data_IF_090449847455
#
_entry.id   IF_090449847455
#
_cell.length_a   1.000
_cell.length_b   1.000
_cell.length_c   1.000
_cell.angle_alpha   90.00
_cell.angle_beta   90.00
_cell.angle_gamma   90.00
#
_symmetry.space_group_name_H-M   'P 1'
#
loop_
_entity.id
_entity.type
_entity.pdbx_description
1 polymer ?
#
# COMPACT_ATOMS: atom_id res chain seq x y z
N UNK A 1 9.73 9.23 -10.31
CA UNK A 1 8.97 9.12 -9.07
C UNK A 1 9.67 8.04 -8.33
N UNK A 2 11.00 7.88 -7.77
CA UNK A 2 10.96 6.71 -6.89
C UNK A 2 9.41 6.23 -5.89
N UNK A 3 9.23 4.90 -6.13
CA UNK A 3 7.80 4.23 -4.95
C UNK A 3 6.66 4.19 -6.43
N UNK A 4 6.83 4.44 -7.40
CA UNK A 4 5.89 4.68 -8.30
C UNK A 4 5.87 3.37 -9.68
N UNK A 5 4.80 2.64 -9.15
CA UNK A 5 4.77 1.54 -10.13
C UNK A 5 3.73 1.99 -11.63
N UNK A 6 4.29 1.51 -13.05
CA UNK A 6 3.03 1.61 -13.92
C UNK A 6 2.42 -0.33 -14.04
N UNK A 7 1.47 -0.40 -13.61
CA UNK A 7 0.38 -1.81 -13.56
C UNK A 7 -0.09 -1.50 -15.31
N UNK A 8 -0.07 -0.61 -15.70
CA UNK A 8 -0.83 -0.92 -17.07
C UNK A 8 -2.44 -1.84 -17.76
N UNK A 9 -2.53 -2.28 -16.54
CA UNK A 9 -3.98 -3.19 -16.61
C UNK A 9 -5.11 -2.13 -17.05
N UNK A 10 -6.51 -3.56 -17.32
CA UNK A 10 -7.35 -2.39 -17.43
C UNK A 10 -7.94 -1.61 -16.57
N UNK A 11 -7.51 -2.35 -14.62
CA UNK A 11 -8.27 -1.91 -13.75
C UNK A 11 -7.63 -0.98 -13.25
N UNK A 12 -6.46 -0.73 -12.97
CA UNK A 12 -5.06 -0.37 -11.99
C UNK A 12 -4.19 0.46 -12.95
N UNK A 13 -4.24 1.51 -13.12
CA UNK A 13 -3.34 2.36 -13.89
C UNK A 13 -1.71 2.84 -13.32
N UNK A 14 -1.45 2.99 -12.26
CA UNK A 14 -0.15 3.33 -11.64
C UNK A 14 -0.95 3.00 -9.69
N UNK A 15 0.53 2.49 -9.00
CA UNK A 15 0.82 2.48 -7.50
C UNK A 15 1.68 3.19 -7.15
N UNK A 16 1.34 3.95 -6.19
CA UNK A 16 2.48 5.01 -5.19
C UNK A 16 2.40 3.91 -3.98
N UNK A 17 3.53 3.57 -3.71
CA UNK A 17 3.92 3.51 -2.38
C UNK A 17 3.76 4.55 -1.25
N UNK A 18 3.26 3.77 -0.31
CA UNK A 18 3.41 4.76 0.94
C UNK A 18 3.46 4.08 1.87
N UNK A 19 4.71 5.40 3.38
CA UNK A 19 4.60 4.84 4.34
C UNK A 19 4.28 5.79 5.51
N UNK A 20 3.66 5.05 6.28
CA UNK A 20 2.77 5.57 7.26
C UNK A 20 3.57 6.91 8.04
N UNK A 21 3.50 8.02 8.21
CA UNK A 21 3.90 8.98 9.12
C UNK A 21 3.79 8.36 10.51
N UNK A 22 4.91 8.43 11.33
CA UNK A 22 4.24 8.37 13.14
C UNK A 22 3.33 9.88 13.63
N UNK A 23 2.73 9.31 14.42
CA UNK A 23 1.51 10.41 14.62
C UNK A 23 1.62 11.47 15.13
N UNK A 24 2.82 11.88 16.19
CA UNK A 24 3.40 13.60 16.47
C UNK A 24 3.44 14.10 14.96
N UNK A 25 4.01 13.46 13.98
CA UNK A 25 4.85 14.34 12.33
C UNK A 25 3.68 14.17 11.94
N UNK A 26 2.71 13.95 11.94
CA UNK A 26 1.14 14.39 10.81
C UNK A 26 1.02 15.71 11.11
N UNK A 27 0.62 16.18 9.54
CA UNK A 27 0.95 17.59 9.35
C UNK A 27 -1.05 18.14 9.75
N UNK A 28 -1.81 17.26 10.05
CA UNK A 28 -2.71 17.72 11.13
C UNK A 28 -2.31 18.21 12.12
N UNK A 29 -1.84 17.32 12.84
CA UNK A 29 -1.61 17.92 14.42
C UNK A 29 -0.52 18.58 15.13
N UNK A 30 0.90 18.47 14.04
CA UNK A 30 1.69 19.53 14.61
C UNK A 30 2.04 20.89 14.42
N UNK A 31 1.29 21.37 13.11
CA UNK A 31 1.08 22.74 13.19
C UNK A 31 -0.05 23.04 14.00
N UNK A 32 -1.21 22.93 14.41
CA UNK A 32 -2.36 22.77 15.18
C UNK A 32 -1.60 22.90 16.34
N UNK A 33 -0.71 22.60 17.31
CA UNK A 33 -0.06 21.76 17.91
C UNK A 33 0.20 23.43 18.43
N UNK A 34 1.36 24.31 17.39
CA UNK A 34 2.04 25.41 17.32
C UNK A 34 0.91 26.63 17.55
N UNK A 35 0.44 26.41 16.87
CA UNK A 35 -0.84 27.45 16.75
C UNK A 35 -1.59 27.89 17.74
N UNK A 36 -1.82 26.34 18.65
CA UNK A 36 -2.97 26.36 19.28
C UNK A 36 -1.50 27.02 21.21
N UNK A 37 -0.54 27.20 21.13
CA UNK A 37 0.62 27.28 21.99
C UNK A 37 0.94 28.61 21.59
N UNK A 38 0.90 28.94 20.51
CA UNK A 38 0.73 30.49 19.98
C UNK A 38 -0.38 31.17 20.57
N UNK A 39 -1.54 30.93 20.38
CA UNK A 39 -2.77 31.44 21.12
C UNK A 39 -2.34 31.54 22.82
N UNK A 40 -2.36 30.98 23.36
CA UNK A 40 -2.50 30.66 24.76
C UNK A 40 -1.31 32.11 25.14
N UNK A 41 0.11 31.74 24.78
CA UNK A 41 1.15 32.63 24.85
C UNK A 41 0.36 33.90 24.48
N UNK A 42 0.12 34.08 23.41
CA UNK A 42 0.43 35.54 22.82
C UNK A 42 -0.95 36.36 22.45
N UNK A 43 -2.42 35.58 22.59
CA UNK A 43 -3.75 35.78 22.58
C UNK A 43 -4.26 36.29 23.77
N UNK A 44 -4.30 34.80 24.94
CA UNK A 44 -4.76 35.09 26.23
C UNK A 44 -4.44 36.47 26.58
N UNK A 45 -3.06 36.89 27.00
CA UNK A 45 -2.79 37.85 27.78
C UNK A 45 -2.65 39.19 27.59
N UNK A 46 -2.98 39.39 25.77
CA UNK A 46 -4.05 40.36 24.99
C UNK A 46 -4.68 41.21 25.04
N UNK A 47 -5.73 39.86 24.85
CA UNK A 47 -7.40 40.41 24.38
C UNK A 47 -8.08 40.18 25.46
N UNK A 48 -9.24 40.81 25.54
CA UNK A 48 -10.28 40.54 26.31
C UNK A 48 -10.89 39.07 26.09
N UNK A 49 -11.61 39.09 27.54
CA UNK A 49 -11.87 36.99 27.14
C UNK A 49 -13.13 36.58 26.42
N UNK A 50 -13.62 38.33 25.59
CA UNK A 50 -14.69 37.72 24.85
C UNK A 50 -14.12 37.45 23.41
N UNK A 51 -13.13 38.11 23.14
CA UNK A 51 -12.39 37.93 21.55
C UNK A 51 -11.30 36.76 21.89
N UNK A 52 -10.87 36.57 22.43
CA UNK A 52 -10.03 35.30 22.77
C UNK A 52 -10.85 34.23 22.76
N UNK A 53 -12.15 33.93 22.83
CA UNK A 53 -12.86 33.05 22.84
C UNK A 53 -13.60 32.92 21.25
N UNK A 54 -13.61 34.26 20.46
CA UNK A 54 -13.84 34.09 19.31
C UNK A 54 -12.82 33.46 18.08
N UNK A 55 -11.49 34.17 18.61
CA UNK A 55 -10.40 33.08 17.74
C UNK A 55 -10.19 31.96 18.30
N UNK A 56 -10.36 31.30 19.11
CA UNK A 56 -10.27 30.38 19.58
C UNK A 56 -11.36 29.21 18.96
N UNK A 57 -12.50 29.39 18.68
CA UNK A 57 -14.02 29.10 17.80
C UNK A 57 -13.49 28.79 16.31
N UNK A 58 -12.73 30.30 15.82
CA UNK A 58 -12.44 29.91 14.92
C UNK A 58 -11.42 28.84 14.28
N UNK A 59 -10.15 29.13 15.25
CA UNK A 59 -9.11 28.00 14.97
C UNK A 59 -9.31 26.27 15.19
N UNK A 60 -10.33 26.58 15.97
CA UNK A 60 -11.01 24.97 16.13
C UNK A 60 -11.71 24.51 15.04
N UNK A 61 -12.53 25.72 13.79
CA UNK A 61 -13.48 25.26 13.28
C UNK A 61 -12.56 25.32 12.20
N UNK A 62 -10.97 25.81 11.93
CA UNK A 62 -9.99 25.39 10.78
C UNK A 62 -9.65 24.36 11.12
N UNK A 63 -9.11 23.92 12.20
CA UNK A 63 -9.07 22.63 12.16
C UNK A 63 -9.54 21.56 12.02
N UNK A 64 -11.32 21.45 12.31
CA UNK A 64 -12.18 20.57 12.14
C UNK A 64 -12.18 20.41 10.58
N UNK A 65 -12.10 21.62 9.86
CA UNK A 65 -12.11 21.89 8.42
C UNK A 65 -10.76 21.10 7.68
N UNK A 66 -9.62 20.95 8.22
CA UNK A 66 -8.57 20.36 7.71
C UNK A 66 -8.66 18.76 8.12
N UNK A 67 -9.23 18.46 9.27
CA UNK A 67 -9.52 16.97 9.39
C UNK A 67 -10.57 16.62 8.60
N UNK A 68 -11.50 17.12 8.35
CA UNK A 68 -12.68 16.74 7.25
C UNK A 68 -12.10 16.63 5.66
N UNK A 69 -11.03 17.44 5.27
CA UNK A 69 -10.15 17.25 4.38
C UNK A 69 -9.27 16.41 3.88
N UNK A 70 -9.25 15.38 5.10
CA UNK A 70 -7.90 14.32 5.30
C UNK A 70 -8.83 12.81 5.02
N UNK A 71 -10.27 12.76 5.49
CA UNK A 71 -10.93 12.30 5.02
C UNK A 71 -11.60 12.14 3.44
N UNK A 72 -11.92 13.20 3.19
CA UNK A 72 -13.37 13.84 1.65
C UNK A 72 -11.69 13.32 0.76
N UNK A 73 -10.67 14.06 0.91
CA UNK A 73 -9.75 13.61 -0.42
C UNK A 73 -8.23 12.56 -0.06
N UNK A 74 -8.25 12.02 -0.89
CA UNK A 74 -7.54 10.82 -0.38
C UNK A 74 -6.20 11.82 -1.32
N UNK A 75 -6.02 12.13 -1.90
CA UNK A 75 -4.85 13.00 -1.99
C UNK A 75 -3.99 13.98 -0.83
N UNK A 76 -5.08 14.53 -0.48
CA UNK A 76 -4.69 15.35 0.69
C UNK A 76 -4.16 14.34 2.21
N UNK A 77 -5.23 13.42 2.46
CA UNK A 77 -5.18 12.50 3.42
C UNK A 77 -4.03 11.34 2.99
N UNK A 78 -3.37 11.09 1.73
CA UNK A 78 -2.29 10.67 1.39
C UNK A 78 -0.99 11.41 2.00
N UNK A 79 -0.96 12.90 1.52
CA UNK A 79 -0.46 14.00 1.82
C UNK A 79 0.23 14.40 3.29
N UNK A 80 -1.23 14.27 4.32
CA UNK A 80 -0.86 14.09 5.73
C UNK A 80 -0.49 13.28 6.70
N UNK A 81 -1.03 12.11 6.32
CA UNK A 81 -0.91 10.58 6.87
C UNK A 81 0.27 9.95 6.59
N UNK A 82 0.93 10.26 5.13
CA UNK A 82 1.54 9.54 5.09
C UNK A 82 3.24 10.34 4.34
N UNK A 83 4.46 9.97 4.72
CA UNK A 83 5.55 10.26 3.90
C UNK A 83 5.09 9.38 2.53
N UNK A 84 5.55 10.16 1.08
CA UNK A 84 5.58 9.53 0.20
C UNK A 84 7.38 9.16 0.20
N UNK A 85 7.60 8.14 0.02
CA UNK A 85 9.72 7.57 0.09
C UNK A 85 10.52 8.39 -0.71
N UNK A 86 10.63 9.76 -0.10
CA UNK A 86 10.88 11.09 -1.08
C UNK A 86 12.60 11.14 -0.14
N UNK A 87 13.73 10.89 -0.58
CA UNK A 87 14.83 11.12 0.06
C UNK A 87 14.76 13.05 0.27
N UNK A 88 14.50 12.77 1.54
CA UNK A 88 14.62 14.48 1.96
C UNK A 88 16.35 14.33 2.62
N UNK A 89 16.83 15.02 1.50
CA UNK A 89 18.44 14.89 1.48
C UNK A 89 18.89 16.32 0.75
N UNK A 90 19.44 17.41 1.03
CA UNK A 90 19.68 18.42 0.24
C UNK A 90 21.50 17.88 -0.80
N UNK A 91 21.48 16.38 -0.83
CA UNK A 91 22.73 16.17 -1.65
C UNK A 91 22.34 15.66 -3.11
N UNK A 92 21.21 15.78 -3.35
CA UNK A 92 21.06 14.98 -4.69
C UNK A 92 21.50 15.81 -5.83
N UNK A 93 22.57 16.24 -6.38
CA UNK A 93 24.06 16.42 -7.41
C UNK A 93 24.54 15.08 -7.99
N UNK A 94 25.06 14.29 -6.64
CA UNK A 94 26.27 13.62 -6.93
C UNK A 94 25.75 12.46 -6.90
N UNK A 95 24.29 11.91 -6.83
CA UNK A 95 24.07 10.46 -6.89
C UNK A 95 22.90 9.60 -7.66
N UNK A 96 22.42 10.53 -8.95
CA UNK A 96 21.72 10.77 -9.61
C UNK A 96 22.07 9.29 -10.91
N UNK A 97 23.17 8.94 -10.30
CA UNK A 97 23.72 7.81 -11.68
C UNK A 97 23.89 6.46 -10.69
N UNK A 98 23.38 6.40 -9.55
CA UNK A 98 23.75 4.51 -8.90
C UNK A 98 22.34 4.14 -7.98
N UNK A 99 21.14 4.35 -8.14
CA UNK A 99 20.04 3.88 -7.96
C UNK A 99 19.26 2.93 -8.62
N UNK A 100 19.79 1.78 -9.50
CA UNK A 100 18.58 0.99 -9.96
C UNK A 100 17.90 -0.69 -9.28
N UNK A 101 18.89 -0.68 -8.21
CA UNK A 101 18.90 -1.79 -6.49
C UNK A 101 18.38 -1.48 -5.37
N UNK A 102 17.79 -0.03 -5.63
CA UNK A 102 16.97 0.76 -3.94
C UNK A 102 15.73 0.24 -4.62
N UNK A 103 14.88 0.01 -5.57
CA UNK A 103 13.66 -0.19 -5.18
C UNK A 103 13.24 -1.20 -4.28
N UNK A 104 14.05 -2.42 -4.16
CA UNK A 104 13.75 -2.92 -3.32
C UNK A 104 13.44 -3.47 -1.91
N UNK A 105 14.30 -2.33 -1.70
CA UNK A 105 14.46 -1.73 -0.02
C UNK A 105 13.38 -0.87 0.06
N UNK A 106 12.68 0.12 -0.67
CA UNK A 106 11.85 0.71 -1.07
C UNK A 106 10.16 -0.22 -0.44
N UNK A 107 9.99 -1.13 -0.95
CA UNK A 107 9.24 -1.29 -0.94
C UNK A 107 8.43 -2.79 0.33
N UNK A 108 9.89 -2.86 1.41
CA UNK A 108 9.62 -3.50 2.58
C UNK A 108 9.42 -2.49 3.70
N UNK A 109 9.96 -0.76 3.06
CA UNK A 109 8.99 -0.01 4.08
C UNK A 109 8.06 0.78 3.52
N UNK A 110 6.89 0.47 2.76
CA UNK A 110 5.91 0.37 2.17
C UNK A 110 5.15 -0.17 3.34
N UNK A 111 4.10 0.63 4.30
CA UNK A 111 2.85 -0.16 4.62
C UNK A 111 1.38 0.35 4.02
N UNK A 112 1.25 0.71 2.96
CA UNK A 112 -0.22 1.46 2.43
C UNK A 112 0.75 1.25 0.79
N UNK A 113 -0.77 1.25 -0.12
CA UNK A 113 -0.14 1.65 -1.05
C UNK A 113 -1.46 2.58 -1.83
N UNK A 114 -1.17 3.61 -2.58
CA UNK A 114 -1.98 4.51 -3.53
C UNK A 114 -2.27 3.83 -4.47
N UNK A 115 -3.53 3.25 -4.81
CA UNK A 115 -3.88 3.02 -6.27
C UNK A 115 -4.97 4.07 -7.01
N UNK A 116 -4.19 4.22 -8.11
CA UNK A 116 -4.99 5.10 -9.23
C UNK A 116 -5.54 3.83 -10.32
N UNK A 117 -6.96 3.89 -9.70
CA UNK A 117 -7.66 2.93 -11.33
C UNK A 117 -7.71 3.77 -12.50
N UNK A 118 -7.61 2.64 -13.68
CA UNK A 118 -7.69 3.04 -14.79
C UNK A 118 -8.83 4.11 -15.18
N UNK A 119 -8.92 4.83 -16.35
CA UNK A 119 -9.71 5.79 -16.55
C UNK A 119 -11.14 4.81 -16.76
N UNK A 120 -12.33 5.35 -15.86
CA UNK A 120 -13.42 5.12 -15.94
C UNK A 120 -13.79 3.48 -14.80
N UNK A 121 -13.06 3.29 -14.51
CA UNK A 121 -12.34 1.87 -13.09
C UNK A 121 -12.94 2.62 -11.69
N UNK A 122 -13.69 4.17 -11.54
CA UNK A 122 -14.12 4.63 -10.26
C UNK A 122 -12.50 5.47 -9.68
N UNK A 123 -12.47 5.94 -8.03
CA UNK A 123 -12.07 6.64 -7.80
C UNK A 123 -10.57 5.92 -7.00
N UNK A 124 -9.50 7.02 -6.34
CA UNK A 124 -8.59 6.80 -5.91
C UNK A 124 -8.79 5.81 -4.66
N UNK A 125 -7.65 4.94 -4.17
CA UNK A 125 -8.13 4.55 -2.96
C UNK A 125 -6.55 4.39 -2.49
N UNK A 126 -6.59 4.75 -0.93
CA UNK A 126 -5.63 3.88 -0.68
C UNK A 126 -5.43 2.58 0.35
N UNK A 127 -4.89 1.24 -0.02
CA UNK A 127 -4.97 0.23 0.42
C UNK A 127 -3.88 -0.47 1.29
N UNK A 128 -4.49 -1.13 2.04
CA UNK A 128 -3.02 -1.97 2.95
C UNK A 128 -1.93 -2.55 2.11
N UNK A 129 -0.37 -2.67 2.21
CA UNK A 129 0.34 -3.88 1.65
C UNK A 129 0.40 -4.73 2.29
N UNK A 130 0.30 -5.64 1.83
CA UNK A 130 0.68 -6.92 2.88
C UNK A 130 1.50 -7.75 2.19
N UNK A 131 2.46 -8.33 3.57
CA UNK A 131 3.57 -9.71 3.09
C UNK A 131 2.95 -11.02 3.42
N UNK A 132 3.52 -12.11 2.74
CA UNK A 132 3.07 -13.20 3.13
C UNK A 132 4.74 -13.75 2.90
N UNK A 133 5.06 -14.85 3.58
CA UNK A 133 5.76 -16.10 3.03
C UNK A 133 6.03 -17.15 2.47
N UNK A 134 6.10 -17.19 1.25
CA UNK A 134 5.64 -18.74 0.03
C UNK A 134 7.17 -19.30 0.58
N UNK A 135 6.31 -20.47 0.93
CA UNK A 135 7.29 -22.10 0.90
C UNK A 135 8.17 -22.13 -0.77
N UNK A 136 8.40 -21.75 -1.29
CA UNK A 136 8.72 -22.58 -2.66
C UNK A 136 8.98 -24.08 -2.74
N UNK A 137 8.13 -24.97 -2.51
CA UNK A 137 8.82 -26.19 -3.05
C UNK A 137 8.76 -26.45 -4.16
N UNK A 138 10.51 -26.07 -3.99
CA UNK A 138 11.38 -26.44 -5.76
C UNK A 138 10.57 -28.08 -6.23
N UNK A 139 9.55 -27.94 -7.24
CA UNK A 139 9.45 -29.35 -8.20
C UNK A 139 10.28 -29.20 -9.12
N UNK A 140 10.31 -29.94 -9.60
CA UNK A 140 11.27 -30.88 -11.06
C UNK A 140 12.84 -29.78 -10.62
N UNK A 141 13.79 -30.39 -10.30
CA UNK A 141 14.91 -31.22 -10.76
C UNK A 141 15.23 -32.36 -9.74
N UNK A 142 16.32 -33.15 -10.76
CA UNK A 142 16.36 -34.38 -10.61
C UNK A 142 16.49 -34.78 -9.20
N UNK A 143 15.72 -35.88 -8.76
CA UNK A 143 16.12 -37.15 -7.63
C UNK A 143 17.11 -37.08 -7.04
N UNK A 144 18.65 -36.54 -7.90
CA UNK A 144 19.62 -36.78 -7.22
C UNK A 144 20.84 -35.98 -6.97
N UNK A 145 19.84 -34.95 -6.85
CA UNK A 145 20.74 -33.63 -5.79
C UNK A 145 20.00 -33.56 -4.66
N UNK A 146 20.10 -34.45 -4.19
CA UNK A 146 19.03 -34.44 -3.09
C UNK A 146 20.12 -35.07 -1.57
N UNK A 147 21.20 -34.01 -1.21
CA UNK A 147 21.90 -34.12 0.44
C UNK A 147 22.60 -32.53 0.47
N UNK A 148 22.59 -31.73 -0.11
CA UNK A 148 23.35 -30.49 0.05
C UNK A 148 22.32 -28.89 0.22
N UNK A 149 21.27 -29.02 -0.84
CA UNK A 149 20.15 -27.85 -0.55
C UNK A 149 19.38 -27.47 0.26
N UNK A 150 19.17 -28.68 1.61
CA UNK A 150 18.25 -28.31 2.36
C UNK A 150 18.29 -27.18 3.65
N UNK A 151 19.04 -26.20 3.33
CA UNK A 151 19.35 -25.41 4.24
C UNK A 151 18.99 -23.81 3.22
N UNK A 152 18.70 -24.12 1.57
CA UNK A 152 18.57 -23.24 1.05
C UNK A 152 16.79 -22.70 0.99
N UNK A 153 15.86 -23.16 1.61
CA UNK A 153 14.70 -22.65 1.67
C UNK A 153 14.97 -21.00 1.72
N UNK A 154 14.99 -20.35 0.49
CA UNK A 154 14.46 -19.38 0.07
C UNK A 154 12.35 -18.84 0.47
N UNK A 155 13.16 -18.61 1.41
CA UNK A 155 11.55 -17.82 2.27
C UNK A 155 11.31 -16.85 1.19
N UNK A 156 10.61 -16.45 0.09
CA UNK A 156 10.58 -15.46 -1.02
C UNK A 156 9.59 -14.65 -0.02
N UNK A 157 9.42 -13.61 0.50
CA UNK A 157 8.30 -13.04 0.86
C UNK A 157 7.59 -12.56 -0.43
N UNK A 158 6.09 -12.56 -0.45
CA UNK A 158 5.47 -11.63 -1.37
C UNK A 158 4.59 -11.08 -1.28
N UNK A 159 4.99 -9.97 -1.99
CA UNK A 159 4.19 -8.61 -1.57
C UNK A 159 3.06 -7.96 -2.34
N UNK A 160 1.88 -8.25 -1.90
CA UNK A 160 0.47 -8.11 -2.51
C UNK A 160 -0.54 -7.35 -1.76
N UNK A 161 -1.67 -6.62 -2.98
CA UNK A 161 -2.82 -6.10 -2.12
C UNK A 161 -3.74 -6.09 -2.92
N UNK A 162 -5.20 -6.00 -2.29
CA UNK A 162 -6.23 -6.25 -2.77
C UNK A 162 -7.09 -5.07 -3.31
N UNK A 163 -7.24 -4.65 -4.70
CA UNK A 163 -8.06 -3.42 -5.21
C UNK A 163 -9.33 -4.21 -5.40
N UNK A 164 -10.31 -3.58 -5.16
CA UNK A 164 -11.56 -3.85 -5.52
C UNK A 164 -11.92 -5.39 -6.00
N UNK A 165 -11.90 -6.34 -4.96
CA UNK A 165 -11.92 -7.49 -5.12
C UNK A 165 -10.93 -8.33 -6.19
N UNK A 166 -9.53 -7.72 -6.39
CA UNK A 166 -8.60 -7.96 -7.74
C UNK A 166 -7.27 -8.13 -6.80
N UNK A 167 -6.77 -9.27 -6.46
CA UNK A 167 -5.59 -9.51 -5.67
C UNK A 167 -4.10 -8.68 -6.96
N UNK A 168 -3.46 -8.22 -6.58
CA UNK A 168 -1.74 -7.60 -7.32
C UNK A 168 -0.88 -8.03 -6.50
N UNK A 169 0.11 -8.67 -7.22
CA UNK A 169 1.27 -9.28 -6.75
C UNK A 169 2.30 -8.80 -7.43
N UNK A 170 3.29 -8.20 -6.81
CA UNK A 170 4.47 -7.86 -6.95
C UNK A 170 5.02 -9.23 -8.09
N UNK A 171 5.72 -8.65 -9.21
CA UNK A 171 6.78 -9.65 -9.47
C UNK A 171 7.84 -8.44 -9.34
N UNK A 172 9.73 -9.95 -9.03
CA UNK A 172 10.57 -9.04 -9.30
C UNK A 172 10.82 -9.15 -10.27
N UNK A 173 10.68 -9.73 -11.33
CA UNK A 173 11.09 -9.88 -12.81
C UNK A 173 10.69 -8.41 -13.69
N UNK A 174 9.10 -8.29 -13.37
CA UNK A 174 8.67 -7.22 -14.41
C UNK A 174 9.19 -6.03 -13.43
N UNK A 175 9.44 -5.69 -11.99
CA UNK A 175 9.43 -4.78 -11.21
C UNK A 175 8.18 -3.87 -11.24
N UNK A 176 7.22 -4.59 -11.34
CA UNK A 176 5.93 -4.01 -11.35
C UNK A 176 4.95 -4.52 -10.41
N UNK A 177 3.73 -4.33 -9.84
CA UNK A 177 2.48 -5.33 -9.40
C UNK A 177 1.68 -5.30 -10.91
N UNK A 178 1.13 -6.94 -10.51
CA UNK A 178 0.59 -7.75 -11.76
C UNK A 178 -0.46 -8.25 -11.39
N UNK A 179 -1.44 -8.49 -12.07
CA UNK A 179 -2.87 -9.60 -11.13
C UNK A 179 -2.72 -10.73 -11.44
N UNK A 180 -3.14 -11.03 -10.16
CA UNK A 180 -2.87 -12.68 -9.96
C UNK A 180 -3.58 -13.84 -10.84
N UNK A 181 -3.00 -14.16 -12.24
CA UNK A 181 -3.55 -15.24 -12.78
C UNK A 181 -4.39 -16.51 -12.24
N UNK A 182 -5.22 -16.50 -12.65
CA UNK A 182 -6.02 -17.73 -12.78
C UNK A 182 -6.13 -18.83 -14.01
N UNK A 183 -6.13 -20.05 -13.81
CA UNK A 183 -5.82 -20.84 -14.92
C UNK A 183 -7.39 -20.54 -15.50
N UNK A 184 -7.44 -19.62 -16.03
CA UNK A 184 -8.71 -19.86 -16.69
C UNK A 184 -8.09 -19.52 -18.38
N UNK A 185 -7.24 -19.05 -18.90
CA UNK A 185 -6.85 -18.53 -19.97
C UNK A 185 -5.71 -19.72 -20.49
N UNK A 186 -5.40 -20.96 -20.14
CA UNK A 186 -4.65 -21.95 -20.83
C UNK A 186 -5.32 -22.49 -21.78
N UNK A 187 -4.24 -23.59 -22.65
CA UNK A 187 -5.03 -24.16 -23.68
C UNK A 187 -5.84 -25.11 -23.57
N UNK A 188 -6.24 -25.65 -24.09
CA UNK A 188 -7.69 -27.30 -23.78
C UNK A 188 -6.47 -27.98 -23.37
N UNK A 189 -5.39 -28.99 -24.33
CA UNK A 189 -4.51 -29.62 -23.67
C UNK A 189 -3.74 -29.40 -22.37
N UNK A 190 -3.94 -28.14 -21.44
CA UNK A 190 -3.44 -28.34 -20.20
C UNK A 190 -4.58 -28.64 -19.57
N UNK A 191 -5.91 -28.22 -19.97
CA UNK A 191 -7.18 -29.04 -18.92
C UNK A 191 -7.07 -30.42 -19.23
N UNK A 192 -7.22 -31.08 -20.26
CA UNK A 192 -7.21 -31.95 -20.39
C UNK A 192 -6.13 -33.31 -19.62
N UNK A 193 -5.19 -32.87 -19.47
CA UNK A 193 -4.19 -33.22 -18.21
C UNK A 193 -4.07 -32.86 -17.28
N UNK A 194 -5.65 -31.94 -16.84
CA UNK A 194 -5.67 -31.77 -15.25
C UNK A 194 -6.40 -32.90 -14.84
N UNK A 195 -5.41 -33.56 -13.49
CA UNK A 195 -6.56 -34.60 -12.47
C UNK A 195 -6.95 -34.39 -11.33
N UNK A 196 -6.59 -32.66 -11.38
CA UNK A 196 -7.10 -31.95 -9.75
C UNK A 196 -5.87 -31.89 -8.73
N UNK A 197 -6.18 -31.06 -7.68
CA UNK A 197 -5.18 -31.45 -6.21
C UNK A 197 -5.41 -32.81 -5.93
N UNK A 198 -4.51 -33.55 -6.11
CA UNK A 198 -4.33 -34.90 -5.66
C UNK A 198 -3.64 -34.98 -4.17
N UNK A 199 -3.84 -34.06 -3.81
CA UNK A 199 -2.84 -33.49 -1.73
C UNK A 199 -3.58 -32.68 -1.68
N UNK A 200 -3.21 -33.31 0.01
CA UNK A 200 -3.97 -31.49 0.54
C UNK A 200 -3.12 -30.79 0.72
N UNK A 201 -1.89 -30.76 0.96
CA UNK A 201 -0.67 -29.82 0.40
C UNK A 201 -0.81 -28.98 -0.49
N UNK A 202 -1.34 -29.65 -1.71
CA UNK A 202 -1.29 -28.67 -2.74
C UNK A 202 -3.04 -27.46 -3.01
N UNK A 203 -3.45 -28.65 -2.28
CA UNK A 203 -5.24 -27.83 -1.70
C UNK A 203 -5.04 -26.36 -0.72
N UNK A 204 -4.08 -26.82 0.29
CA UNK A 204 -3.52 -26.05 1.15
C UNK A 204 -2.95 -24.53 0.22
N UNK A 205 -1.76 -24.58 -0.64
CA UNK A 205 -0.68 -24.04 -1.23
C UNK A 205 -2.23 -23.49 -2.32
N UNK A 206 -2.86 -24.11 -2.82
CA UNK A 206 -4.26 -23.09 -3.85
C UNK A 206 -4.76 -22.20 -3.26
N UNK A 207 -5.32 -22.66 -1.79
CA UNK A 207 -5.55 -21.78 -1.09
C UNK A 207 -5.45 -20.80 -0.78
N UNK A 208 -4.12 -21.07 0.10
CA UNK A 208 -3.17 -19.67 0.12
C UNK A 208 -2.66 -18.50 -0.99
N UNK A 209 -2.92 -19.20 -2.25
CA UNK A 209 -2.48 -18.80 -3.58
C UNK A 209 -3.82 -17.91 -4.05
N UNK A 210 -4.90 -18.40 -4.17
CA UNK A 210 -6.26 -18.12 -4.73
C UNK A 210 -7.61 -17.59 -4.22
N UNK A 211 -6.97 -17.81 -2.79
CA UNK A 211 -8.29 -17.23 -1.33
C UNK A 211 -9.21 -18.99 -1.40
N UNK A 212 -10.07 -18.26 -0.39
CA UNK A 212 -11.34 -19.12 -0.25
C UNK A 212 -12.51 -18.59 -1.56
N UNK A 213 -13.17 -19.57 -2.32
CA UNK A 213 -14.40 -19.35 -3.19
C UNK A 213 -15.51 -18.91 -2.27
N UNK A 214 -15.37 -17.77 -1.73
CA UNK A 214 -16.48 -16.66 -0.99
C UNK A 214 -17.07 -15.56 -1.30
N UNK A 215 -18.11 -15.69 -1.41
CA UNK A 215 -18.59 -14.69 -2.23
C UNK A 215 -19.31 -13.36 -0.98
N UNK A 216 -18.56 -12.70 -0.90
CA UNK A 216 -18.81 -11.46 0.33
C UNK A 216 -18.63 -10.43 -0.59
N UNK A 217 -20.33 -10.40 -0.37
CA UNK A 217 -20.70 -8.61 -0.03
C UNK A 217 -20.86 -7.57 0.44
N UNK A 218 -19.64 -6.91 0.43
CA UNK A 218 -19.67 -6.33 1.91
C UNK A 218 -20.81 -5.13 1.83
N UNK A 219 -21.68 -5.09 2.70
CA UNK A 219 -22.30 -4.15 2.83
C UNK A 219 -21.95 -2.50 2.15
N UNK A 220 -22.86 -1.95 1.17
CA UNK A 220 -22.35 -0.82 1.05
C UNK A 220 -21.98 -0.19 2.11
N UNK A 221 -20.86 -0.26 2.86
CA UNK A 221 -20.75 0.64 3.84
C UNK A 221 -20.32 2.15 3.08
N UNK A 222 -21.13 3.15 3.08
CA UNK A 222 -21.39 4.14 3.29
C UNK A 222 -20.25 4.95 4.51
N UNK A 223 -19.22 5.05 4.11
CA UNK A 223 -18.22 5.74 5.20
C UNK A 223 -18.83 6.76 5.41
N UNK A 224 -19.97 6.90 6.51
CA UNK A 224 -20.63 7.43 7.22
C UNK A 224 -19.23 7.53 8.46
N UNK A 225 -18.21 9.22 8.05
CA UNK A 225 -17.31 9.58 9.14
C UNK A 225 -18.63 9.91 9.79
#
# INVERSE_FOLDING_TARGET
MPGRFHVGGKVVDHVDLLRKRHWPWRLDVWPFAIIYAAWIVAVVPSLDFGDAVIVLGGLVALHILAFLFTVWSVDFGCFVKYSKVFHVGVLTVLLYFRTKNAAVNDIHQADACKVTPAKFCGSKEVVPLHFRKVMISVRSLDANFQTHLASLSQQEEEVYFDFRKQCFIYSKVRETFCKLPYPSKEAFGYYLKSSGHGSEAKVIAATEKWGRNAWVCLPFTVHSN
#
